data_IF_989224542446
#
_entry.id   IF_989224542446
#
_cell.length_a   1.000
_cell.length_b   1.000
_cell.length_c   1.000
_cell.angle_alpha   90.00
_cell.angle_beta   90.00
_cell.angle_gamma   90.00
#
_symmetry.space_group_name_H-M   'P 1'
#
loop_
_entity.id
_entity.type
_entity.pdbx_description
1 polymer ?
#
# COMPACT_ATOMS: atom_id res chain seq x y z
N UNK A 1 -60.33 47.25 -10.04
CA UNK A 1 -59.64 46.28 -9.23
C UNK A 1 -58.87 44.82 -10.30
N UNK A 2 -57.48 45.07 -10.19
CA UNK A 2 -56.76 44.50 -11.07
C UNK A 2 -55.98 43.63 -10.69
N UNK A 3 -56.27 42.60 -10.68
CA UNK A 3 -55.54 40.84 -9.99
C UNK A 3 -54.13 40.58 -10.76
N UNK A 4 -53.06 41.41 -11.05
CA UNK A 4 -51.93 40.76 -11.56
C UNK A 4 -51.44 39.42 -11.04
N UNK A 5 -51.49 38.42 -12.03
CA UNK A 5 -50.75 36.85 -11.96
C UNK A 5 -48.99 37.55 -11.75
N UNK A 6 -48.40 36.96 -11.21
CA UNK A 6 -47.01 36.71 -11.27
C UNK A 6 -46.72 35.42 -11.54
N UNK A 7 -46.87 34.80 -12.79
CA UNK A 7 -46.18 33.47 -13.10
C UNK A 7 -44.55 33.61 -12.50
N UNK A 8 -44.17 32.47 -11.55
CA UNK A 8 -42.92 32.44 -11.44
C UNK A 8 -42.08 31.29 -12.35
N UNK A 9 -41.30 31.64 -13.15
CA UNK A 9 -40.96 30.49 -14.38
C UNK A 9 -39.76 29.91 -13.72
N UNK A 10 -39.92 28.66 -12.84
CA UNK A 10 -39.00 27.81 -12.89
C UNK A 10 -37.62 27.39 -13.19
N UNK A 11 -36.57 28.11 -13.33
CA UNK A 11 -36.14 27.54 -14.30
C UNK A 11 -35.19 26.15 -13.89
N UNK A 12 -35.08 25.06 -14.09
CA UNK A 12 -34.70 23.91 -13.83
C UNK A 12 -33.12 23.97 -14.66
N UNK A 13 -32.04 24.17 -13.86
CA UNK A 13 -30.81 23.84 -14.06
C UNK A 13 -30.53 22.24 -14.76
N UNK A 14 -30.05 22.16 -15.36
CA UNK A 14 -29.73 20.19 -16.34
C UNK A 14 -28.53 19.95 -15.02
N UNK A 15 -28.35 19.40 -14.09
CA UNK A 15 -27.71 18.64 -13.23
C UNK A 15 -26.71 17.65 -14.46
N UNK A 16 -25.47 18.33 -14.62
CA UNK A 16 -24.58 17.39 -15.77
C UNK A 16 -24.13 16.73 -14.80
N UNK A 17 -24.86 15.36 -15.05
CA UNK A 17 -24.05 14.04 -14.04
C UNK A 17 -22.84 14.05 -15.57
N UNK A 18 -21.57 14.35 -14.76
CA UNK A 18 -20.31 14.01 -14.96
C UNK A 18 -19.89 12.07 -15.18
N UNK A 19 -20.28 11.69 -16.21
CA UNK A 19 -19.48 10.06 -16.03
C UNK A 19 -18.29 10.16 -15.10
N UNK A 20 -18.24 9.57 -14.28
CA UNK A 20 -17.32 9.02 -13.62
C UNK A 20 -16.71 7.67 -15.05
N UNK A 21 -15.53 8.44 -15.24
CA UNK A 21 -14.55 7.34 -15.31
C UNK A 21 -14.40 6.24 -14.94
N UNK A 22 -14.48 5.33 -15.00
CA UNK A 22 -14.04 4.88 -13.68
C UNK A 22 -12.77 3.77 -14.73
N UNK A 23 -10.94 4.25 -14.69
CA UNK A 23 -10.17 4.15 -14.93
C UNK A 23 -10.26 2.76 -14.82
N UNK A 24 -10.36 2.09 -16.11
CA UNK A 24 -10.68 0.54 -15.97
C UNK A 24 -8.78 -0.03 -15.86
N UNK A 25 -8.33 -0.94 -14.46
CA UNK A 25 -7.35 -0.78 -14.50
C UNK A 25 -6.64 -1.89 -15.83
N UNK A 26 -5.46 -1.65 -16.57
CA UNK A 26 -5.39 -2.87 -17.55
C UNK A 26 -5.33 -4.23 -17.20
N UNK A 27 -5.65 -4.63 -17.99
CA UNK A 27 -6.11 -6.43 -18.20
C UNK A 27 -4.60 -6.95 -17.69
N UNK A 28 -4.18 -7.18 -16.56
CA UNK A 28 -2.74 -7.88 -16.36
C UNK A 28 -3.00 -9.33 -16.82
N UNK A 29 -1.76 -10.15 -16.99
CA UNK A 29 -2.10 -11.52 -16.88
C UNK A 29 -0.80 -12.07 -15.97
N UNK A 30 -0.89 -13.37 -15.34
CA UNK A 30 0.14 -14.37 -14.61
C UNK A 30 1.33 -13.57 -14.90
N UNK A 31 1.46 -13.86 -16.50
CA UNK A 31 3.07 -13.47 -17.27
C UNK A 31 3.43 -11.81 -16.79
N UNK A 32 2.94 -11.51 -17.16
CA UNK A 32 3.02 -9.72 -16.34
C UNK A 32 3.38 -9.41 -14.98
N UNK A 33 2.79 -10.09 -14.02
CA UNK A 33 3.21 -10.32 -12.89
C UNK A 33 4.71 -11.04 -12.75
N UNK A 34 4.37 -11.88 -12.75
CA UNK A 34 5.85 -12.64 -13.24
C UNK A 34 7.55 -11.47 -13.54
N UNK A 35 6.72 -10.98 -14.71
CA UNK A 35 8.26 -10.19 -15.48
C UNK A 35 8.35 -8.89 -14.51
N UNK A 36 6.78 -8.31 -14.00
CA UNK A 36 6.78 -7.30 -12.78
C UNK A 36 7.66 -7.64 -11.66
N UNK A 37 7.37 -8.20 -11.18
CA UNK A 37 8.32 -9.34 -9.70
C UNK A 37 10.05 -9.61 -10.30
N UNK A 38 9.86 -10.03 -11.65
CA UNK A 38 11.51 -10.00 -11.63
C UNK A 38 12.03 -8.91 -11.99
N UNK A 39 12.06 -7.88 -12.70
CA UNK A 39 12.34 -6.65 -13.06
C UNK A 39 12.02 -5.36 -11.99
N UNK A 40 11.89 -5.66 -10.50
CA UNK A 40 11.62 -4.81 -9.66
C UNK A 40 12.75 -3.72 -9.42
N UNK A 41 13.94 -4.12 -9.63
CA UNK A 41 15.34 -3.81 -9.85
C UNK A 41 15.07 -1.92 -10.36
N UNK A 42 14.24 -2.43 -11.28
CA UNK A 42 14.14 -1.03 -12.46
C UNK A 42 13.51 0.39 -12.08
N UNK A 43 12.74 -0.01 -10.83
CA UNK A 43 12.31 0.68 -9.86
C UNK A 43 13.11 1.40 -8.64
N UNK A 44 14.40 1.07 -8.96
CA UNK A 44 15.48 1.95 -7.44
C UNK A 44 16.04 2.83 -8.10
N UNK A 45 16.05 3.93 -7.45
CA UNK A 45 17.41 4.86 -7.94
C UNK A 45 18.76 4.50 -8.09
N UNK A 46 19.22 4.92 -9.68
CA UNK A 46 20.61 4.79 -10.21
C UNK A 46 21.49 4.36 -8.61
N UNK A 47 22.25 3.52 -8.36
CA UNK A 47 23.22 3.27 -7.40
C UNK A 47 22.75 3.00 -5.93
N UNK A 48 20.91 2.40 -6.31
CA UNK A 48 21.00 2.30 -4.93
C UNK A 48 21.41 1.10 -4.42
N UNK A 49 21.71 1.10 -3.20
CA UNK A 49 22.35 -0.76 -2.14
C UNK A 49 21.11 -0.47 -1.63
N UNK A 50 20.54 -2.16 -1.37
CA UNK A 50 19.47 -2.42 -0.79
C UNK A 50 20.20 -3.67 0.57
N UNK A 51 18.72 -4.08 1.48
CA UNK A 51 19.76 -4.63 1.87
C UNK A 51 19.06 -6.16 1.83
N UNK A 52 19.67 -7.40 1.55
CA UNK A 52 19.13 -8.65 1.26
C UNK A 52 18.17 -9.12 1.96
N UNK A 53 17.36 -9.92 1.69
CA UNK A 53 16.17 -10.37 2.52
C UNK A 53 16.48 -11.72 3.50
N UNK A 54 17.89 -12.22 3.07
CA UNK A 54 18.73 -13.44 3.29
C UNK A 54 19.22 -12.89 4.87
N UNK A 55 19.62 -12.01 5.19
CA UNK A 55 20.55 -11.07 5.87
C UNK A 55 19.22 -10.79 7.54
N UNK A 56 19.41 -11.38 8.44
CA UNK A 56 18.36 -10.96 9.20
C UNK A 56 18.84 -9.84 9.77
N UNK A 57 18.21 -8.94 10.08
CA UNK A 57 17.90 -7.98 11.22
C UNK A 57 17.51 -8.04 12.21
N UNK A 58 18.40 -8.23 13.66
CA UNK A 58 17.55 -8.56 15.10
C UNK A 58 18.30 -7.76 15.82
N UNK A 59 17.24 -6.20 16.73
CA UNK A 59 17.74 -5.64 17.31
C UNK A 59 17.24 -5.58 18.78
N UNK A 60 17.36 -5.36 20.12
CA UNK A 60 16.92 -4.82 21.06
C UNK A 60 15.27 -4.07 21.35
N UNK A 61 14.79 -4.21 21.73
CA UNK A 61 13.41 -3.44 21.94
C UNK A 61 13.86 -1.61 21.69
N UNK A 62 14.93 -1.33 22.47
CA UNK A 62 15.22 -0.16 23.33
C UNK A 62 15.82 0.30 21.39
N UNK A 63 16.94 -0.66 21.20
CA UNK A 63 17.59 -0.26 19.30
C UNK A 63 16.37 -0.34 18.60
N UNK A 64 14.94 -0.84 18.20
CA UNK A 64 14.06 -0.86 17.32
C UNK A 64 13.40 0.47 17.43
N UNK A 65 13.21 0.95 18.81
CA UNK A 65 12.43 2.27 19.03
C UNK A 65 13.15 3.73 19.00
N UNK A 66 14.73 3.32 18.77
CA UNK A 66 15.75 4.81 18.64
C UNK A 66 15.72 4.56 16.79
N UNK A 67 15.32 3.09 15.94
CA UNK A 67 15.37 3.37 14.47
C UNK A 67 14.52 3.99 13.99
N UNK A 68 13.22 3.19 14.26
CA UNK A 68 11.89 3.70 13.65
C UNK A 68 11.75 4.96 14.04
N UNK A 69 10.41 5.45 12.89
CA UNK A 69 10.49 6.78 12.60
C UNK A 69 9.72 7.55 13.73
N UNK A 70 8.50 6.76 14.58
CA UNK A 70 8.01 7.42 15.68
C UNK A 70 7.14 6.01 16.30
N UNK A 71 6.51 6.83 17.40
CA UNK A 71 5.92 5.39 17.98
C UNK A 71 4.75 4.40 16.87
N UNK A 72 4.03 5.12 16.19
CA UNK A 72 3.03 3.80 15.18
C UNK A 72 4.08 3.56 14.77
N UNK A 73 5.03 3.86 14.09
CA UNK A 73 5.56 2.45 13.64
C UNK A 73 6.10 1.48 14.00
N UNK A 74 7.10 1.24 15.13
CA UNK A 74 6.92 0.77 16.24
C UNK A 74 6.16 -0.32 16.82
N UNK A 75 4.49 0.41 16.89
CA UNK A 75 3.66 -0.30 17.46
C UNK A 75 3.11 -1.12 16.03
N UNK A 76 2.71 -0.73 14.99
CA UNK A 76 2.90 -1.08 13.77
C UNK A 76 3.81 -2.41 13.74
N UNK A 77 5.10 -2.42 13.54
CA UNK A 77 6.08 -2.99 13.16
C UNK A 77 6.80 -4.19 14.28
N UNK A 78 6.76 -3.91 15.63
CA UNK A 78 6.59 -4.78 16.85
C UNK A 78 6.02 -5.33 17.92
N UNK A 79 4.57 -4.67 17.24
CA UNK A 79 3.38 -4.92 18.32
C UNK A 79 2.43 -5.39 17.20
N UNK A 80 2.38 -5.84 16.48
CA UNK A 80 1.09 -5.80 15.43
C UNK A 80 -0.01 -5.10 15.07
N UNK A 81 0.24 -4.27 15.73
CA UNK A 81 -0.86 -2.70 15.59
C UNK A 81 -1.31 -2.64 14.38
N UNK A 82 -2.17 -2.40 14.19
CA UNK A 82 -2.63 -1.72 12.96
C UNK A 82 -2.91 0.39 12.95
N UNK A 83 -2.35 1.14 12.27
CA UNK A 83 -3.17 2.48 11.68
C UNK A 83 -4.33 2.74 11.62
N UNK A 84 -4.54 3.69 11.63
CA UNK A 84 -6.44 4.01 11.55
C UNK A 84 -6.15 4.79 9.90
N UNK A 85 -7.30 3.72 9.21
CA UNK A 85 -7.51 4.46 7.63
C UNK A 85 -7.32 5.29 7.62
N UNK A 86 -7.12 5.52 6.04
CA UNK A 86 -7.02 6.89 5.66
C UNK A 86 -6.03 8.04 6.28
N UNK A 87 -5.07 7.53 6.96
CA UNK A 87 -4.46 8.02 7.59
C UNK A 87 -2.51 8.42 6.74
N UNK A 88 -2.44 7.28 6.00
CA UNK A 88 -1.00 7.28 6.00
C UNK A 88 -1.22 8.31 4.37
N UNK A 89 -0.15 9.27 3.99
CA UNK A 89 0.38 9.60 2.95
C UNK A 89 0.63 8.67 2.09
N UNK A 90 0.77 7.58 1.92
CA UNK A 90 1.22 6.52 0.82
C UNK A 90 0.26 5.95 0.50
N UNK A 91 -1.38 6.10 1.00
CA UNK A 91 -2.20 6.23 -0.02
C UNK A 91 -2.32 6.29 -1.20
N UNK A 92 -1.92 7.93 -1.17
CA UNK A 92 -2.21 9.01 -3.00
C UNK A 92 -0.96 8.73 -2.87
N UNK A 93 0.10 7.87 -2.72
CA UNK A 93 1.58 7.77 -3.35
C UNK A 93 1.59 7.15 -4.80
N UNK A 94 2.27 7.97 -5.98
CA UNK A 94 1.63 7.83 -7.25
C UNK A 94 3.10 7.62 -8.14
N UNK A 95 4.29 8.17 -7.32
CA UNK A 95 5.36 8.31 -8.00
C UNK A 95 5.98 6.97 -8.31
N UNK A 96 6.93 6.79 -9.48
CA UNK A 96 7.46 5.67 -9.89
C UNK A 96 8.23 5.18 -8.63
N UNK A 97 8.77 4.25 -8.16
CA UNK A 97 9.28 4.26 -6.96
C UNK A 97 9.37 2.83 -6.09
N UNK A 98 9.61 2.41 -5.12
CA UNK A 98 9.96 0.92 -4.04
C UNK A 98 9.47 1.59 -2.76
N UNK A 99 8.19 0.79 -2.43
CA UNK A 99 7.99 0.91 -1.11
C UNK A 99 8.72 -0.16 -0.82
N UNK A 100 9.65 0.06 0.48
CA UNK A 100 10.51 -0.38 1.50
C UNK A 100 10.13 -0.72 2.97
N UNK A 101 10.71 -1.57 3.63
CA UNK A 101 10.12 -1.90 5.08
C UNK A 101 10.72 -0.46 5.51
N UNK A 102 9.72 -0.03 6.67
CA UNK A 102 10.45 1.31 7.34
C UNK A 102 11.45 0.79 8.44
N UNK A 103 11.15 -0.63 9.14
CA UNK A 103 12.21 -0.95 9.65
C UNK A 103 13.64 -1.40 9.64
N UNK A 104 13.75 -1.76 8.49
CA UNK A 104 14.63 -2.43 7.93
C UNK A 104 15.53 -1.62 6.10
N UNK A 105 15.03 -1.61 5.89
CA UNK A 105 14.71 -0.85 3.94
C UNK A 105 15.10 -1.70 3.51
N UNK A 106 14.32 -3.26 3.43
CA UNK A 106 14.29 -4.33 2.63
C UNK A 106 13.17 -3.49 1.50
N UNK A 107 13.78 -3.75 0.32
CA UNK A 107 12.49 -3.61 -0.83
C UNK A 107 11.27 -4.73 -0.49
N UNK A 108 10.30 -4.31 -0.49
CA UNK A 108 9.08 -5.09 -0.51
C UNK A 108 7.74 -4.66 -1.72
N UNK A 109 7.37 -3.80 -2.29
CA UNK A 109 6.36 -3.49 -3.21
C UNK A 109 7.49 -2.40 -4.71
N UNK A 110 6.82 -2.56 -5.86
CA UNK A 110 7.25 -1.87 -6.44
C UNK A 110 5.81 -0.57 -6.42
N UNK A 111 5.54 0.69 -7.16
CA UNK A 111 4.78 1.22 -7.04
C UNK A 111 3.86 0.85 -8.54
N UNK A 112 4.14 0.11 -9.07
CA UNK A 112 3.59 -0.47 -10.47
C UNK A 112 2.76 -2.19 -9.64
N UNK A 113 2.87 -2.41 -8.17
CA UNK A 113 1.70 -3.21 -7.68
C UNK A 113 0.87 -2.38 -7.21
N UNK A 114 0.95 -1.56 -6.60
CA UNK A 114 0.11 -0.66 -5.80
C UNK A 114 -1.46 -0.63 -6.64
N UNK A 115 -2.09 -0.69 -6.01
CA UNK A 115 -3.71 -0.11 -6.36
C UNK A 115 -4.69 0.32 -5.97
N UNK A 116 -5.13 1.21 -6.15
CA UNK A 116 -6.50 1.86 -5.17
C UNK A 116 -7.78 1.00 -5.00
N UNK A 117 -7.39 0.40 -3.66
CA UNK A 117 -8.16 -0.62 -3.09
C UNK A 117 -9.70 -0.04 -2.01
N UNK A 118 -10.15 1.33 -2.31
CA UNK A 118 -11.05 2.20 -1.70
C UNK A 118 -10.94 1.81 0.22
N UNK A 119 -9.86 0.99 0.50
CA UNK A 119 -10.23 0.27 2.23
C UNK A 119 -9.18 1.50 2.81
N UNK A 120 -8.59 2.40 2.88
CA UNK A 120 -8.08 3.60 3.24
C UNK A 120 -6.77 3.16 3.71
N UNK A 121 -6.05 1.70 3.24
CA UNK A 121 -4.39 1.57 3.55
C UNK A 121 -3.80 1.41 2.04
N UNK A 122 -2.45 1.67 2.16
CA UNK A 122 -1.65 0.96 0.78
C UNK A 122 -2.06 -0.29 0.67
N UNK A 123 -2.38 -0.41 -0.70
CA UNK A 123 -2.89 -1.76 -1.07
C UNK A 123 -1.95 -2.42 -2.24
N UNK A 124 -1.47 -3.97 -2.06
CA UNK A 124 -0.73 -4.26 -3.39
C UNK A 124 -1.05 -5.01 -3.86
N UNK A 125 -1.26 -5.76 -4.96
CA UNK A 125 -1.93 -7.35 -6.08
C UNK A 125 -0.70 -8.18 -6.03
N UNK A 126 0.46 -7.62 -5.55
CA UNK A 126 1.55 -9.04 -5.72
C UNK A 126 2.91 -8.43 -4.93
N UNK A 127 3.39 -8.61 -4.77
CA UNK A 127 4.60 -8.45 -4.19
C UNK A 127 6.46 -8.73 -5.04
N UNK A 128 7.33 -8.31 -4.26
CA UNK A 128 8.73 -8.41 -4.51
C UNK A 128 8.57 -9.85 -4.24
N UNK A 129 9.44 -11.01 -4.54
CA UNK A 129 9.39 -12.21 -3.96
C UNK A 129 10.39 -12.53 -3.03
N UNK A 130 9.94 -13.73 -2.27
CA UNK A 130 10.61 -14.12 -0.96
C UNK A 130 10.96 -12.74 -0.12
N UNK A 131 10.58 -11.87 0.17
CA UNK A 131 10.43 -10.63 1.08
C UNK A 131 9.61 -10.67 1.78
N UNK A 132 8.59 -11.20 1.61
CA UNK A 132 7.73 -11.57 3.14
C UNK A 132 7.62 -12.98 3.33
N UNK A 133 6.95 -13.54 4.98
CA UNK A 133 7.11 -14.10 5.92
C UNK A 133 5.19 -14.40 5.90
N UNK A 134 4.67 -15.26 5.36
CA UNK A 134 3.25 -15.39 6.24
C UNK A 134 3.10 -16.08 7.42
N UNK A 135 1.84 -15.84 8.09
CA UNK A 135 1.60 -16.57 9.33
C UNK A 135 -0.23 -16.45 9.71
N UNK A 136 -0.64 -17.85 10.15
CA UNK A 136 -2.43 -17.08 9.95
C UNK A 136 -2.30 -16.74 11.23
N UNK A 137 -3.16 -15.36 11.63
CA UNK A 137 -3.61 -14.81 12.86
C UNK A 137 -5.02 -15.65 12.68
N UNK A 138 -5.49 -15.62 13.98
CA UNK A 138 -6.49 -16.23 14.63
C UNK A 138 -7.14 -15.27 16.16
N UNK A 139 -6.76 -13.78 15.70
CA UNK A 139 -7.17 -12.96 16.86
C UNK A 139 -8.84 -12.55 16.29
N UNK A 140 -9.22 -12.45 15.28
CA UNK A 140 -10.19 -12.27 15.28
C UNK A 140 -11.20 -13.48 15.11
N UNK A 141 -12.74 -14.45 15.06
CA UNK A 141 -13.23 -14.47 14.56
C UNK A 141 -12.96 -15.59 13.05
N UNK A 142 -12.79 -14.73 12.20
CA UNK A 142 -12.46 -15.87 11.16
C UNK A 142 -10.96 -15.48 11.20
N UNK A 143 -9.97 -16.32 10.48
CA UNK A 143 -8.76 -16.60 10.33
C UNK A 143 -8.29 -15.71 9.60
N UNK A 144 -7.28 -15.35 9.35
CA UNK A 144 -6.35 -14.24 8.54
C UNK A 144 -5.14 -14.55 8.20
N UNK A 145 -4.78 -14.54 7.10
CA UNK A 145 -3.41 -14.49 6.49
C UNK A 145 -2.41 -13.11 6.64
N UNK A 146 -1.88 -13.17 8.21
CA UNK A 146 -0.58 -11.59 8.89
C UNK A 146 0.50 -12.36 7.64
N UNK A 147 1.33 -11.31 7.38
CA UNK A 147 2.74 -11.30 6.40
C UNK A 147 3.54 -9.94 7.53
N UNK A 148 4.40 -10.71 7.27
CA UNK A 148 5.95 -10.03 8.00
C UNK A 148 7.38 -9.74 7.34
N UNK A 149 8.03 -8.92 7.34
CA UNK A 149 9.54 -8.72 6.32
C UNK A 149 10.18 -9.74 7.01
N UNK A 150 10.78 -10.47 6.24
CA UNK A 150 11.55 -11.69 6.01
C UNK A 150 12.79 -11.50 6.80
N UNK A 151 13.27 -9.58 6.37
CA UNK A 151 14.25 -9.60 6.97
C UNK A 151 14.32 -9.28 8.48
N UNK A 152 13.87 -8.56 9.22
CA UNK A 152 13.41 -7.93 10.96
C UNK A 152 12.47 -8.33 11.16
N UNK A 153 11.58 -9.27 10.37
CA UNK A 153 10.58 -9.86 11.26
C UNK A 153 9.18 -8.79 11.19
N UNK A 154 9.37 -7.69 11.36
CA UNK A 154 8.27 -6.68 11.10
C UNK A 154 7.26 -7.14 10.82
N UNK A 155 5.43 -6.76 11.23
CA UNK A 155 4.28 -6.87 11.20
C UNK A 155 4.15 -5.56 9.77
N UNK A 156 3.45 -6.38 8.79
CA UNK A 156 3.11 -5.35 8.02
C UNK A 156 1.91 -5.02 7.88
N UNK A 157 0.83 -6.09 7.80
CA UNK A 157 -0.50 -6.44 7.19
C UNK A 157 -0.97 -7.78 7.29
N UNK A 158 -2.08 -7.48 6.23
CA UNK A 158 -2.79 -9.14 6.07
C UNK A 158 -2.95 -9.68 4.52
N UNK A 159 -3.04 -10.27 3.82
CA UNK A 159 -3.31 -10.73 2.62
C UNK A 159 -5.12 -11.06 2.64
N UNK A 160 -5.52 -10.58 1.68
CA UNK A 160 -6.94 -11.08 1.23
C UNK A 160 -7.20 -11.37 -0.20
N UNK A 161 -7.88 -12.23 -0.37
CA UNK A 161 -8.26 -12.50 -1.60
C UNK A 161 -9.66 -11.81 -2.45
N UNK A 162 -9.94 -10.30 -2.09
CA UNK A 162 -10.31 -9.63 -2.79
C UNK A 162 -9.95 -8.58 -3.35
N UNK A 163 -8.71 -9.18 -3.76
CA UNK A 163 -7.83 -7.74 -5.00
C UNK A 163 -8.52 -8.14 -6.52
N UNK A 164 -7.68 -6.95 -7.17
CA UNK A 164 -7.72 -7.46 -8.48
C UNK A 164 -7.28 -8.38 -9.47
N UNK A 165 -7.71 -8.97 -10.51
CA UNK A 165 -7.21 -10.05 -11.13
C UNK A 165 -5.93 -9.64 -11.77
N UNK A 166 -4.72 -11.09 -12.00
CA UNK A 166 -5.12 -12.36 -11.80
C UNK A 166 -4.70 -12.86 -10.32
N UNK A 167 -4.30 -12.16 -9.51
CA UNK A 167 -3.79 -13.09 -8.61
C UNK A 167 -5.04 -12.74 -7.29
N UNK A 168 -6.03 -12.20 -7.88
CA UNK A 168 -6.87 -11.70 -6.85
C UNK A 168 -6.79 -11.61 -5.29
N UNK A 169 -5.34 -11.17 -5.16
CA UNK A 169 -4.66 -10.61 -3.65
C UNK A 169 -4.71 -9.29 -3.46
N UNK A 170 -5.36 -8.89 -2.01
CA UNK A 170 -4.88 -7.94 -1.97
C UNK A 170 -3.79 -7.89 -0.62
N UNK A 171 -2.50 -7.45 -0.99
CA UNK A 171 -1.44 -6.90 0.30
C UNK A 171 -2.15 -5.67 1.22
N UNK A 172 -3.09 -5.87 1.85
CA UNK A 172 -3.13 -4.59 2.63
C UNK A 172 -2.10 -4.39 3.83
N UNK A 173 -1.41 -3.11 3.47
CA UNK A 173 -0.30 -2.87 4.54
C UNK A 173 -0.27 -1.73 5.03
N UNK A 174 0.00 -1.55 6.11
CA UNK A 174 -0.12 0.19 7.49
C UNK A 174 1.20 0.76 6.30
N UNK A 175 0.39 1.67 6.04
CA UNK A 175 1.70 2.76 5.69
C UNK A 175 3.00 3.07 6.39
N UNK A 176 2.67 3.05 7.97
CA UNK A 176 3.47 3.18 8.77
C UNK A 176 4.99 2.21 9.02
N UNK A 177 4.53 1.04 8.73
CA UNK A 177 5.64 0.17 8.06
C UNK A 177 6.21 -0.15 7.13
N UNK A 178 6.11 1.14 6.52
CA UNK A 178 6.72 1.12 4.59
C UNK A 178 7.27 2.88 4.94
N UNK A 179 8.20 2.92 4.06
CA UNK A 179 8.56 4.00 3.35
C UNK A 179 9.04 4.11 1.65
N UNK A 180 8.75 5.25 1.02
CA UNK A 180 8.48 5.05 -0.31
C UNK A 180 10.18 5.59 -0.88
N UNK A 181 10.39 5.51 -1.38
CA UNK A 181 12.04 5.48 -2.33
C UNK A 181 11.54 6.37 -3.63
N UNK A 182 11.86 7.24 -4.01
CA UNK A 182 11.45 7.20 -5.11
C UNK A 182 12.60 7.28 -6.43
N UNK A 183 12.16 6.58 -7.49
CA UNK A 183 12.65 6.49 -8.78
C UNK A 183 13.97 6.91 -9.06
N UNK A 184 13.55 8.41 -9.37
CA UNK A 184 14.24 9.98 -9.75
C UNK A 184 15.15 10.04 -8.34
N UNK A 185 15.37 9.46 -7.17
CA UNK A 185 16.07 9.66 -6.18
C UNK A 185 16.05 11.21 -5.81
N UNK A 186 14.50 11.54 -5.98
CA UNK A 186 13.66 12.76 -5.26
C UNK A 186 13.29 12.63 -3.69
N UNK A 187 13.07 13.27 -2.86
CA UNK A 187 13.06 13.46 -1.60
C UNK A 187 11.49 13.03 -1.51
N UNK A 188 11.24 11.59 -0.36
CA UNK A 188 10.02 11.20 0.02
C UNK A 188 8.81 11.84 0.46
#
# INVERSE_FOLDING_TARGET
MDRRKFLLAGAVAPLWMHPLLAHAQPKRTMKDIETLQKNWKTFLPAGAAVPAASEPLKLSKDEWKKRLPNDLAYKVLREEGTERAGTSPLNDEKRPGIFACAGCGLPVFTSEMKYESGTGWPSFFTTIPGVFDQKKDFYLIYPRTEYHCKRCGGHHGHVFDDGPPPTNQRWCNNGAALKFIPKDGSKA
#
